data_IF_292492678155
#
_entry.id   IF_292492678155
#
_cell.length_a   1.000
_cell.length_b   1.000
_cell.length_c   1.000
_cell.angle_alpha   90.00
_cell.angle_beta   90.00
_cell.angle_gamma   90.00
#
_symmetry.space_group_name_H-M   'P 1'
#
loop_
_entity.id
_entity.type
_entity.pdbx_description
1 polymer ?
#
# COMPACT_ATOMS: atom_id res chain seq x y z
N UNK A 1 -13.06 22.38 -1.18
CA UNK A 1 -13.74 21.63 -1.93
C UNK A 1 -13.23 21.91 -3.27
N UNK A 2 -12.97 23.38 -3.81
CA UNK A 2 -12.78 24.03 -5.25
C UNK A 2 -11.51 23.34 -5.87
N UNK A 3 -10.67 22.66 -5.23
CA UNK A 3 -9.59 22.26 -5.78
C UNK A 3 -9.43 20.74 -6.40
N UNK A 4 -10.37 20.21 -5.55
CA UNK A 4 -10.76 18.35 -6.31
C UNK A 4 -11.73 18.60 -7.70
N UNK A 5 -12.74 19.71 -7.52
CA UNK A 5 -13.22 19.65 -9.30
C UNK A 5 -12.56 20.54 -10.01
N UNK A 6 -10.69 21.03 -10.14
CA UNK A 6 -10.41 21.27 -10.76
C UNK A 6 -10.19 20.34 -11.99
N UNK A 7 -10.38 20.25 -13.22
CA UNK A 7 -10.46 19.69 -14.27
C UNK A 7 -9.08 19.25 -14.67
N UNK A 8 -8.05 19.51 -14.66
CA UNK A 8 -6.48 19.10 -14.31
C UNK A 8 -6.57 17.69 -13.50
N UNK A 9 -6.87 18.17 -11.93
CA UNK A 9 -6.75 17.13 -11.08
C UNK A 9 -7.43 15.75 -10.99
N UNK A 10 -9.60 16.33 -11.61
CA UNK A 10 -10.12 14.63 -12.04
C UNK A 10 -9.45 14.05 -13.40
N UNK A 11 -9.23 15.00 -14.61
CA UNK A 11 -8.28 13.90 -15.25
C UNK A 11 -6.87 13.59 -14.81
N UNK A 12 -6.43 13.49 -14.30
CA UNK A 12 -5.35 13.24 -13.29
C UNK A 12 -5.46 12.11 -12.73
N UNK A 13 -6.45 12.28 -12.01
CA UNK A 13 -7.13 11.16 -10.85
C UNK A 13 -7.73 9.82 -11.73
N UNK A 14 -8.58 10.82 -13.12
CA UNK A 14 -9.19 9.67 -13.69
C UNK A 14 -8.18 8.42 -14.14
N UNK A 15 -7.18 9.44 -14.92
CA UNK A 15 -5.85 8.41 -15.65
C UNK A 15 -5.28 7.60 -14.54
N UNK A 16 -5.09 8.06 -13.08
CA UNK A 16 -4.24 7.03 -12.80
C UNK A 16 -4.94 6.08 -12.14
N UNK A 17 -6.70 6.03 -12.04
CA UNK A 17 -7.33 5.24 -11.68
C UNK A 17 -7.71 4.30 -12.06
N UNK A 18 -7.41 4.66 -13.43
CA UNK A 18 -7.96 4.14 -14.64
C UNK A 18 -6.49 3.09 -14.92
N UNK A 19 -5.56 3.67 -14.47
CA UNK A 19 -3.97 2.47 -14.93
C UNK A 19 -4.27 1.32 -13.33
N UNK A 20 -4.72 2.09 -11.96
CA UNK A 20 -4.79 1.09 -10.92
C UNK A 20 -5.81 0.33 -11.44
N UNK A 21 -7.01 0.28 -12.03
CA UNK A 21 -8.15 -0.15 -11.89
C UNK A 21 -7.26 -1.68 -12.99
N UNK A 22 -6.57 -1.13 -13.84
CA UNK A 22 -6.36 -2.71 -15.14
C UNK A 22 -5.02 -3.08 -14.06
N UNK A 23 -4.16 -2.40 -13.62
CA UNK A 23 -2.91 -2.65 -11.92
C UNK A 23 -3.71 -3.76 -11.24
N UNK A 24 -5.08 -3.79 -11.13
CA UNK A 24 -5.74 -4.33 -10.09
C UNK A 24 -6.64 -5.47 -10.54
N UNK A 25 -6.44 -5.93 -11.73
CA UNK A 25 -7.58 -6.62 -12.71
C UNK A 25 -6.76 -8.02 -12.10
N UNK A 26 -5.10 -9.01 -12.30
CA UNK A 26 -4.91 -10.07 -12.28
C UNK A 26 -5.29 -10.24 -10.19
N UNK A 27 -5.23 -9.43 -9.56
CA UNK A 27 -5.34 -10.21 -8.01
C UNK A 27 -6.48 -10.22 -8.22
N UNK A 28 -7.58 -9.29 -8.67
CA UNK A 28 -9.14 -9.65 -8.94
C UNK A 28 -9.82 -10.78 -9.73
N UNK A 29 -8.60 -11.16 -10.50
CA UNK A 29 -9.40 -12.40 -11.20
C UNK A 29 -8.92 -13.42 -10.61
N UNK A 30 -7.91 -13.27 -9.78
CA UNK A 30 -7.56 -14.61 -9.12
C UNK A 30 -8.29 -15.24 -7.60
N UNK A 31 -9.14 -14.24 -7.28
CA UNK A 31 -10.02 -13.92 -6.11
C UNK A 31 -10.54 -14.55 -6.30
N UNK A 32 -10.42 -16.30 -5.26
CA UNK A 32 -11.70 -17.24 -5.43
C UNK A 32 -12.92 -17.26 -4.27
N UNK A 33 -13.08 -16.25 -3.67
CA UNK A 33 -13.65 -16.63 -2.59
C UNK A 33 -14.80 -14.74 -3.22
N UNK A 34 -14.94 -14.65 -4.48
CA UNK A 34 -15.63 -13.10 -5.03
C UNK A 34 -17.02 -13.70 -4.62
N UNK A 35 -17.30 -12.89 -4.34
CA UNK A 35 -18.97 -12.65 -4.22
C UNK A 35 -19.78 -12.21 -5.36
N UNK A 36 -19.15 -10.93 -6.22
CA UNK A 36 -19.54 -10.21 -7.05
C UNK A 36 -18.61 -10.33 -8.15
N UNK A 37 -19.40 -10.22 -9.09
CA UNK A 37 -18.22 -10.07 -10.71
C UNK A 37 -17.09 -9.33 -10.65
N UNK A 38 -16.21 -9.47 -11.93
CA UNK A 38 -15.35 -9.11 -11.94
C UNK A 38 -15.36 -7.45 -12.31
N UNK A 39 -16.06 -7.18 -13.19
CA UNK A 39 -16.47 -5.66 -13.95
C UNK A 39 -17.03 -4.62 -12.93
N UNK A 40 -18.00 -5.62 -12.26
CA UNK A 40 -18.24 -4.81 -10.74
C UNK A 40 -17.30 -4.27 -9.80
N UNK A 41 -16.04 -4.99 -9.53
CA UNK A 41 -15.08 -4.66 -8.39
C UNK A 41 -14.51 -4.16 -9.00
N UNK A 42 -13.77 -3.98 -10.71
CA UNK A 42 -13.20 -3.03 -11.30
C UNK A 42 -13.57 -1.67 -11.29
N UNK A 43 -15.16 -1.83 -11.58
CA UNK A 43 -15.87 -0.34 -11.35
C UNK A 43 -15.70 0.30 -10.37
N UNK A 44 -15.63 -0.46 -9.42
CA UNK A 44 -15.81 0.18 -7.88
C UNK A 44 -14.08 0.54 -7.39
N UNK A 45 -13.26 -0.41 -7.88
CA UNK A 45 -11.71 -0.18 -7.79
C UNK A 45 -11.73 1.27 -8.62
N UNK A 46 -12.18 1.48 -9.66
CA UNK A 46 -12.00 2.42 -10.47
C UNK A 46 -12.61 3.76 -10.11
N UNK A 47 -13.60 4.00 -9.70
CA UNK A 47 -14.37 5.13 -8.57
C UNK A 47 -14.01 5.57 -7.50
N UNK A 48 -13.49 4.27 -6.58
CA UNK A 48 -12.50 4.32 -5.61
C UNK A 48 -11.45 5.20 -5.82
N UNK A 49 -10.29 4.60 -6.55
CA UNK A 49 -9.44 5.13 -6.64
C UNK A 49 -9.60 6.51 -7.31
N UNK A 50 -10.19 7.11 -8.33
CA UNK A 50 -10.65 8.32 -8.25
C UNK A 50 -10.91 8.98 -7.19
N UNK A 51 -11.47 8.76 -6.43
CA UNK A 51 -12.10 9.77 -5.45
C UNK A 51 -10.50 9.62 -4.48
N UNK A 52 -9.92 9.01 -4.38
CA UNK A 52 -8.78 8.85 -3.63
C UNK A 52 -7.51 9.15 -4.18
N UNK A 53 -7.14 9.59 -5.37
CA UNK A 53 -6.17 10.27 -6.57
C UNK A 53 -6.63 11.23 -6.31
N UNK A 54 -7.66 11.56 -6.38
CA UNK A 54 -7.99 13.18 -6.25
C UNK A 54 -7.73 14.16 -5.25
N UNK A 55 -7.93 13.29 -3.90
CA UNK A 55 -7.54 13.51 -3.09
C UNK A 55 -6.17 13.78 -2.59
N UNK A 56 -5.27 13.48 -3.33
CA UNK A 56 -3.52 12.68 -3.18
C UNK A 56 -3.31 13.90 -3.59
N UNK A 57 -3.91 14.18 -5.44
CA UNK A 57 -3.03 15.35 -6.10
C UNK A 57 -3.76 16.73 -5.79
N UNK A 58 -4.98 16.91 -5.66
CA UNK A 58 -5.83 18.29 -5.30
C UNK A 58 -5.40 18.88 -3.69
N UNK A 59 -5.04 17.97 -3.11
CA UNK A 59 -4.73 18.52 -1.74
C UNK A 59 -3.02 17.92 -0.92
N UNK A 60 -2.48 17.05 -1.41
CA UNK A 60 -0.90 17.21 -0.90
C UNK A 60 -0.20 18.20 -1.46
N UNK A 61 -0.41 18.39 -2.68
CA UNK A 61 1.23 19.48 -3.11
C UNK A 61 0.79 20.98 -2.59
N UNK A 62 -0.63 21.04 -2.23
CA UNK A 62 -1.08 22.36 -1.56
C UNK A 62 -1.16 22.38 0.10
N UNK A 63 -0.82 21.05 0.78
CA UNK A 63 -0.57 21.60 2.44
C UNK A 63 0.86 20.43 2.50
N UNK A 64 1.06 19.98 1.67
CA UNK A 64 3.02 19.55 2.07
C UNK A 64 3.78 20.22 1.12
N UNK A 65 3.31 21.15 0.72
CA UNK A 65 4.00 22.15 -0.02
C UNK A 65 5.25 21.29 -1.23
N UNK A 66 5.34 20.20 -1.62
CA UNK A 66 6.03 19.05 -2.50
C UNK A 66 5.35 18.38 -3.45
N UNK A 67 5.60 17.96 -4.64
CA UNK A 67 5.15 17.36 -5.39
C UNK A 67 4.41 15.80 -4.97
N UNK A 68 3.53 14.95 -5.27
CA UNK A 68 3.50 13.63 -5.63
C UNK A 68 4.18 12.55 -5.58
N UNK A 69 4.55 13.27 -7.26
CA UNK A 69 5.80 12.44 -8.00
C UNK A 69 6.77 12.67 -7.75
N UNK A 70 8.13 12.39 -7.27
CA UNK A 70 9.58 13.15 -6.96
C UNK A 70 10.14 12.22 -7.81
N UNK A 71 11.26 12.45 -9.17
CA UNK A 71 11.91 11.69 -9.82
C UNK A 71 13.34 11.51 -9.77
N UNK A 72 13.58 12.49 -8.99
CA UNK A 72 14.51 13.52 -8.39
C UNK A 72 14.78 13.03 -6.57
N UNK A 73 14.82 11.65 -6.65
CA UNK A 73 15.22 11.18 -4.93
C UNK A 73 16.75 10.91 -4.75
N UNK A 74 16.81 12.12 -3.31
CA UNK A 74 17.87 12.13 -2.82
C UNK A 74 18.50 10.42 -2.70
N UNK A 75 20.11 11.13 -2.90
CA UNK A 75 20.39 9.31 -2.65
C UNK A 75 20.68 8.91 -1.52
N UNK A 76 20.53 9.26 0.04
CA UNK A 76 20.24 9.22 1.29
C UNK A 76 18.35 8.78 1.48
N UNK A 77 17.46 9.09 0.77
CA UNK A 77 16.28 8.14 1.08
C UNK A 77 16.33 7.59 0.29
N UNK A 78 17.33 7.32 -1.38
CA UNK A 78 16.77 6.35 -2.07
C UNK A 78 17.73 4.96 -1.54
N UNK A 79 18.91 5.27 -0.52
CA UNK A 79 19.21 4.10 0.15
C UNK A 79 18.99 3.57 0.93
N UNK A 80 17.94 4.55 2.18
CA UNK A 80 17.34 4.06 3.21
C UNK A 80 16.45 3.53 3.11
N UNK A 81 15.52 4.10 1.84
CA UNK A 81 14.65 2.84 0.88
C UNK A 81 15.10 1.42 0.37
N UNK A 82 16.19 1.55 -0.13
CA UNK A 82 16.71 0.33 -0.78
C UNK A 82 17.27 -0.82 0.58
N UNK A 83 18.37 -0.25 1.55
CA UNK A 83 18.76 -1.24 2.65
C UNK A 83 17.61 -1.30 3.59
N UNK A 84 16.82 -0.77 3.86
CA UNK A 84 15.38 -1.12 4.89
C UNK A 84 14.43 -1.90 3.74
N UNK A 85 14.17 -1.68 3.02
CA UNK A 85 13.51 -2.69 1.95
C UNK A 85 13.84 -4.23 2.46
N UNK A 86 15.75 -4.25 1.34
CA UNK A 86 16.12 -5.66 1.91
C UNK A 86 16.25 -6.12 3.17
N UNK A 87 16.24 -5.71 4.21
CA UNK A 87 16.64 -5.70 5.50
C UNK A 87 15.37 -6.40 6.34
N UNK A 88 14.12 -5.60 6.04
CA UNK A 88 12.91 -6.04 6.10
C UNK A 88 12.22 -7.18 5.53
N UNK A 89 12.92 -6.72 4.75
CA UNK A 89 12.56 -8.62 3.36
C UNK A 89 12.59 -9.91 4.20
N UNK A 90 13.98 -9.35 4.07
CA UNK A 90 14.91 -10.98 5.30
C UNK A 90 14.74 -11.21 6.06
N UNK A 91 14.39 -10.32 7.32
CA UNK A 91 13.45 -10.81 8.50
C UNK A 91 12.16 -10.87 8.47
N UNK A 92 11.05 -10.91 7.36
CA UNK A 92 10.25 -10.99 7.27
C UNK A 92 10.33 -12.65 6.64
N UNK A 93 10.71 -12.55 5.36
CA UNK A 93 11.30 -14.05 5.16
C UNK A 93 11.57 -15.13 5.93
N UNK A 94 12.63 -14.69 6.61
CA UNK A 94 13.50 -15.57 8.08
C UNK A 94 12.20 -16.28 8.94
N UNK A 95 11.63 -15.03 9.45
CA UNK A 95 11.23 -15.13 10.92
C UNK A 95 9.55 -15.07 10.61
N UNK A 96 8.79 -14.27 10.19
CA UNK A 96 7.43 -13.76 9.82
C UNK A 96 6.97 -14.72 9.50
N UNK A 97 7.29 -15.53 7.88
CA UNK A 97 6.57 -15.44 6.93
C UNK A 97 6.50 -17.71 6.81
N UNK A 98 6.94 -17.90 7.45
CA UNK A 98 7.11 -19.28 8.00
C UNK A 98 6.06 -19.98 8.62
N UNK A 99 5.74 -19.05 10.04
CA UNK A 99 4.85 -18.86 10.98
C UNK A 99 3.17 -18.46 10.35
N UNK A 100 3.07 -17.66 9.42
CA UNK A 100 1.77 -17.03 8.66
C UNK A 100 1.73 -17.91 7.51
N UNK A 101 2.42 -18.63 6.70
CA UNK A 101 1.98 -19.11 5.78
C UNK A 101 1.46 -20.72 6.20
N UNK A 102 2.17 -21.15 7.34
CA UNK A 102 1.63 -22.03 7.69
C UNK A 102 -0.01 -22.15 8.67
N UNK A 103 -0.27 -21.05 8.43
CA UNK A 103 -1.86 -20.79 8.83
C UNK A 103 -2.62 -19.96 7.96
N UNK A 104 -2.17 -19.74 7.70
CA UNK A 104 -2.86 -18.40 5.86
C UNK A 104 -2.19 -19.14 4.62
N UNK A 105 -2.00 -20.19 3.82
CA UNK A 105 -1.43 -20.34 3.09
C UNK A 105 -1.77 -19.51 2.18
N UNK A 106 -3.19 -19.14 1.03
CA UNK A 106 -4.12 -18.44 0.83
C UNK A 106 -3.68 -16.85 0.48
N UNK A 107 -2.73 -16.51 1.67
CA UNK A 107 -2.14 -15.14 1.73
C UNK A 107 -1.08 -15.16 0.98
N UNK A 108 -0.27 -15.92 0.55
CA UNK A 108 1.11 -16.18 -0.10
C UNK A 108 0.82 -16.74 -1.58
N UNK A 109 1.67 -16.11 -2.70
CA UNK A 109 1.51 -16.74 -4.43
C UNK A 109 1.57 -18.04 -4.36
N UNK A 110 0.98 -18.43 -4.74
CA UNK A 110 1.51 -20.12 -5.46
C UNK A 110 2.64 -19.87 -6.94
N UNK A 111 2.46 -19.16 -7.32
CA UNK A 111 3.14 -18.74 -8.77
C UNK A 111 3.42 -17.57 -9.04
N UNK A 112 4.32 -17.71 -10.26
CA UNK A 112 4.89 -16.08 -10.58
C UNK A 112 3.84 -15.15 -10.78
N UNK A 113 2.75 -15.70 -11.32
CA UNK A 113 1.69 -14.95 -12.01
C UNK A 113 0.71 -14.11 -11.06
N UNK A 114 0.41 -15.38 -10.04
CA UNK A 114 0.07 -14.75 -8.65
C UNK A 114 0.79 -13.67 -8.15
N UNK A 115 2.10 -13.51 -7.65
CA UNK A 115 3.02 -12.83 -7.19
C UNK A 115 2.90 -11.61 -7.91
N UNK A 116 2.97 -11.58 -9.28
CA UNK A 116 2.85 -10.44 -10.65
C UNK A 116 1.63 -9.65 -9.94
N UNK A 117 0.40 -10.49 -9.91
CA UNK A 117 -0.79 -9.65 -9.58
C UNK A 117 -1.30 -9.03 -7.90
N UNK A 118 -0.39 -10.17 -6.78
CA UNK A 118 -0.35 -9.40 -5.74
C UNK A 118 0.90 -7.84 -5.34
N UNK A 119 1.67 -7.95 -6.32
CA UNK A 119 2.92 -6.97 -6.22
C UNK A 119 2.03 -5.50 -6.68
N UNK A 120 1.21 -5.80 -8.34
CA UNK A 120 0.38 -4.80 -9.04
C UNK A 120 -0.59 -4.13 -7.52
N UNK A 121 -1.41 -4.92 -7.64
CA UNK A 121 -2.13 -4.83 -6.66
C UNK A 121 -1.86 -3.96 -5.30
N UNK A 122 -0.62 -4.02 -4.69
CA UNK A 122 -0.31 -3.89 -3.59
C UNK A 122 0.24 -2.56 -3.48
N UNK A 123 1.09 -2.32 -4.99
CA UNK A 123 1.25 -1.11 -5.63
C UNK A 123 0.38 -0.14 -5.66
N UNK A 124 -0.60 -0.48 -6.41
CA UNK A 124 -1.69 0.58 -7.23
C UNK A 124 -2.72 1.15 -5.53
N UNK A 125 -3.26 -0.13 -5.17
CA UNK A 125 -4.29 0.01 -4.10
C UNK A 125 -4.10 0.16 -2.59
N UNK A 126 -3.41 -1.09 -2.01
CA UNK A 126 -2.35 -0.53 -1.25
C UNK A 126 -2.01 0.04 -0.60
N UNK A 127 -1.27 0.62 -1.09
CA UNK A 127 -0.45 1.97 -1.22
C UNK A 127 -1.27 3.47 -1.10
N UNK A 128 -1.80 3.63 -2.23
CA UNK A 128 -3.32 4.85 -2.52
C UNK A 128 -4.16 5.00 -1.00
N UNK A 129 -4.57 3.55 -0.80
CA UNK A 129 -5.76 3.55 0.20
C UNK A 129 -5.29 3.89 1.99
N UNK A 130 -3.76 2.83 2.02
CA UNK A 130 -3.22 3.14 3.23
C UNK A 130 -2.45 4.28 3.93
N UNK A 131 -1.73 4.87 2.73
CA UNK A 131 -0.50 5.51 2.60
C UNK A 131 -1.44 7.37 1.93
N UNK A 132 -1.18 7.32 0.99
CA UNK A 132 -1.18 8.21 -0.04
C UNK A 132 -2.90 9.27 0.31
N UNK A 133 -3.36 8.77 0.24
CA UNK A 133 -4.80 9.13 0.44
C UNK A 133 -5.07 9.58 2.18
N UNK A 134 -4.97 8.95 2.70
CA UNK A 134 -5.16 9.40 4.27
C UNK A 134 -3.91 10.58 4.33
N UNK A 135 -2.80 10.00 4.36
CA UNK A 135 -1.82 11.12 4.22
C UNK A 135 -2.48 12.89 3.94
N UNK A 136 -3.09 12.56 2.86
CA UNK A 136 -3.33 13.87 1.78
C UNK A 136 -4.85 14.47 2.70
N UNK A 137 -5.79 13.49 3.28
CA UNK A 137 -7.11 13.88 3.64
C UNK A 137 -6.78 14.38 5.33
N UNK A 138 -6.04 13.79 5.70
CA UNK A 138 -5.84 14.48 7.23
C UNK A 138 -4.71 15.21 7.10
N UNK A 139 -4.38 15.52 6.61
CA UNK A 139 -3.65 16.68 6.25
C UNK A 139 -4.25 18.24 5.95
N UNK A 140 -5.33 17.95 5.07
CA UNK A 140 -6.30 18.69 4.48
C UNK A 140 -7.24 19.04 6.12
N UNK A 141 -7.98 17.92 6.87
CA UNK A 141 -8.21 18.17 8.43
C UNK A 141 -7.31 18.75 9.40
N UNK A 142 -6.34 18.39 9.70
CA UNK A 142 -5.64 18.75 10.84
C UNK A 142 -4.58 20.12 10.68
N UNK A 143 -3.92 20.21 8.98
CA UNK A 143 -2.97 21.60 9.08
C UNK A 143 -1.62 20.89 9.35
N UNK A 144 -1.54 19.63 10.04
CA UNK A 144 -0.08 19.66 10.37
C UNK A 144 0.40 18.24 9.99
N UNK A 145 1.46 18.18 9.78
CA UNK A 145 2.36 16.99 8.80
C UNK A 145 2.38 16.10 9.66
N UNK A 146 2.78 16.00 10.94
CA UNK A 146 3.02 15.35 11.94
C UNK A 146 1.97 14.68 12.72
N UNK A 147 0.71 14.96 12.85
CA UNK A 147 -0.34 14.79 13.08
C UNK A 147 -1.64 13.92 12.30
N UNK A 148 -1.27 14.22 10.97
CA UNK A 148 -1.69 13.11 9.82
C UNK A 148 -0.67 12.61 9.48
N UNK A 149 0.80 12.24 9.52
CA UNK A 149 1.58 11.45 9.89
C UNK A 149 1.20 10.36 10.59
N UNK A 150 1.14 10.65 12.33
CA UNK A 150 0.83 9.72 13.04
C UNK A 150 -0.84 8.87 12.40
N UNK A 151 -1.74 9.69 12.47
CA UNK A 151 -2.88 8.96 12.40
C UNK A 151 -3.18 8.33 11.01
N UNK A 152 -2.24 8.35 10.03
CA UNK A 152 -1.99 7.49 8.81
C UNK A 152 -1.47 6.44 9.55
N UNK A 153 -0.50 6.58 10.16
CA UNK A 153 -0.34 4.48 10.41
C UNK A 153 -1.20 4.53 11.83
N UNK A 154 -1.78 4.97 12.48
CA UNK A 154 -2.79 4.68 13.61
C UNK A 154 -4.16 3.93 12.73
N UNK A 155 -4.27 4.63 11.40
CA UNK A 155 -4.93 4.15 10.66
C UNK A 155 -5.01 2.81 10.04
N UNK A 156 -4.06 2.45 9.56
CA UNK A 156 -3.69 1.02 9.25
C UNK A 156 -3.56 0.14 10.15
N UNK A 157 -3.57 0.08 11.53
CA UNK A 157 -3.53 -0.51 12.78
C UNK A 157 -4.87 -1.12 12.43
N UNK A 158 -5.47 -0.24 12.35
CA UNK A 158 -7.11 -0.23 12.91
C UNK A 158 -7.73 -1.13 11.77
N UNK A 159 -7.36 -0.57 10.56
CA UNK A 159 -7.80 -1.53 9.23
C UNK A 159 -7.08 -3.22 9.77
N UNK A 160 -5.87 -3.14 10.18
CA UNK A 160 -5.63 -4.71 10.26
C UNK A 160 -6.80 -5.16 11.92
N UNK A 161 -6.90 -4.30 12.41
CA UNK A 161 -7.56 -4.81 13.62
C UNK A 161 -9.57 -5.12 12.90
N UNK A 162 -10.14 -4.17 11.93
CA UNK A 162 -11.47 -4.61 11.28
C UNK A 162 -11.38 -5.71 10.56
N UNK A 163 -9.90 -6.51 10.01
CA UNK A 163 -9.63 -7.64 9.40
C UNK A 163 -9.70 -8.83 10.75
N UNK A 164 -8.86 -8.91 11.55
CA UNK A 164 -8.96 -9.73 12.77
C UNK A 164 -10.34 -10.63 12.97
N UNK A 165 -11.57 -10.40 12.77
CA UNK A 165 -12.66 -11.13 12.97
C UNK A 165 -13.08 -12.53 11.78
N UNK A 166 -12.45 -11.83 10.54
CA UNK A 166 -12.71 -12.52 9.88
C UNK A 166 -11.28 -13.72 9.04
N UNK A 167 -10.26 -13.77 10.42
CA UNK A 167 -9.13 -14.50 10.60
C UNK A 167 -8.93 -15.63 10.86
N UNK A 168 -8.57 -16.79 11.01
CA UNK A 168 -8.87 -17.94 12.18
C UNK A 168 -7.97 -17.08 13.03
N UNK A 169 -8.00 -17.88 14.47
CA UNK A 169 -7.58 -16.75 16.14
C UNK A 169 -5.88 -17.23 15.79
N UNK A 170 -5.28 -16.42 16.03
CA UNK A 170 -4.43 -15.83 16.33
C UNK A 170 -3.86 -15.92 17.67
N UNK A 171 -2.38 -16.66 18.80
CA UNK A 171 -2.30 -16.21 19.86
C UNK A 171 -1.66 -14.71 20.02
N UNK A 172 -2.32 -14.52 20.72
CA UNK A 172 -1.74 -12.89 21.21
C UNK A 172 -0.62 -12.24 20.86
N UNK A 173 0.74 -13.10 21.04
CA UNK A 173 1.75 -12.73 20.90
C UNK A 173 2.07 -12.48 19.48
N UNK A 174 1.14 -13.44 18.23
CA UNK A 174 1.66 -13.49 16.66
C UNK A 174 0.56 -12.09 16.54
N UNK A 175 -0.60 -12.01 17.16
CA UNK A 175 -0.97 -10.95 16.52
C UNK A 175 -0.47 -9.36 16.81
N UNK A 176 0.08 -9.42 18.02
CA UNK A 176 1.04 -8.45 18.60
C UNK A 176 2.12 -8.28 17.48
N UNK A 177 2.98 -8.70 17.23
CA UNK A 177 3.99 -9.15 16.23
C UNK A 177 3.50 -8.66 14.85
N UNK A 178 2.19 -9.16 14.30
CA UNK A 178 1.85 -8.65 12.79
C UNK A 178 1.21 -7.59 13.02
N UNK A 179 0.65 -6.60 14.24
CA UNK A 179 0.89 -5.64 14.43
C UNK A 179 1.69 -4.08 14.61
N UNK A 180 2.17 -4.81 15.51
CA UNK A 180 3.70 -4.39 15.58
C UNK A 180 4.46 -4.31 14.24
N UNK A 181 4.83 -4.95 13.16
CA UNK A 181 4.89 -5.34 11.89
C UNK A 181 4.52 -4.50 10.86
N UNK A 182 2.68 -4.36 11.09
CA UNK A 182 2.17 -3.60 10.54
C UNK A 182 2.34 -1.45 10.46
N UNK A 183 2.25 -1.15 12.00
CA UNK A 183 2.87 -0.44 12.14
C UNK A 183 3.80 0.53 12.08
N UNK A 184 5.17 -0.66 11.91
CA UNK A 184 6.13 -0.42 11.40
C UNK A 184 6.58 0.11 10.02
N UNK A 185 5.80 -1.04 9.56
CA UNK A 185 5.79 -1.03 7.84
C UNK A 185 5.43 0.48 7.20
N UNK A 186 4.12 0.68 7.98
CA UNK A 186 3.09 1.59 7.48
C UNK A 186 4.31 3.21 7.95
N UNK A 187 4.58 3.19 8.78
CA UNK A 187 5.28 4.56 9.54
C UNK A 187 6.51 4.79 8.33
N UNK A 188 7.41 3.57 7.97
CA UNK A 188 8.55 3.77 7.26
C UNK A 188 7.91 4.48 5.57
N UNK A 189 6.44 3.81 5.38
CA UNK A 189 5.20 3.89 3.87
C UNK A 189 5.27 5.72 3.82
N UNK A 190 5.04 6.27 4.84
CA UNK A 190 4.48 7.51 5.23
C UNK A 190 5.70 7.88 5.10
N UNK A 191 7.18 7.95 6.06
CA UNK A 191 8.04 8.59 6.12
C UNK A 191 9.16 8.99 4.64
N UNK A 192 8.83 7.63 3.64
CA UNK A 192 9.13 7.59 2.43
C UNK A 192 8.17 8.44 1.61
N UNK A 193 7.15 8.44 1.47
CA UNK A 193 5.99 9.29 1.07
C UNK A 193 6.35 10.71 1.33
N UNK A 194 6.76 11.13 2.39
CA UNK A 194 7.00 12.47 2.83
C UNK A 194 8.14 13.08 2.42
N UNK A 195 9.57 11.96 2.07
CA UNK A 195 10.75 12.78 1.19
C UNK A 195 10.74 12.03 -0.05
N UNK A 196 10.04 10.90 -0.86
CA UNK A 196 10.23 11.18 -1.94
C UNK A 196 9.15 10.52 -2.73
N UNK A 197 7.85 10.81 -2.35
CA UNK A 197 6.98 10.50 -3.11
C UNK A 197 6.31 8.90 -3.15
N UNK A 198 5.59 9.08 -4.16
CA UNK A 198 5.02 7.87 -4.47
C UNK A 198 6.07 6.98 -4.82
N UNK A 199 7.08 7.24 -5.65
CA UNK A 199 7.76 6.46 -6.05
C UNK A 199 9.07 5.70 -5.31
N UNK A 200 9.36 6.45 -4.73
CA UNK A 200 10.24 5.75 -2.97
C UNK A 200 9.28 5.25 -2.45
N UNK A 201 7.89 4.69 -2.01
CA UNK A 201 7.08 3.86 -1.29
C UNK A 201 7.36 2.81 -2.45
N UNK A 202 6.90 3.55 -3.84
CA UNK A 202 6.80 2.07 -4.73
C UNK A 202 7.61 1.06 -4.81
N UNK A 203 8.75 1.75 -4.71
CA UNK A 203 10.06 0.97 -5.52
C UNK A 203 10.56 0.43 -3.45
N UNK A 204 10.03 0.84 -2.26
CA UNK A 204 10.41 0.03 -1.30
C UNK A 204 9.62 -1.05 -0.91
N UNK A 205 8.04 -0.86 -1.51
CA UNK A 205 7.01 -1.93 -1.43
C UNK A 205 7.41 -2.95 -2.71
N UNK A 206 7.93 -3.04 -3.52
CA UNK A 206 8.52 -3.78 -4.53
C UNK A 206 9.70 -4.74 -4.01
N UNK A 207 10.36 -3.74 -3.01
CA UNK A 207 11.13 -4.68 -2.69
C UNK A 207 11.20 -5.55 -1.41
N UNK A 208 10.15 -5.25 -0.60
CA UNK A 208 9.27 -5.97 0.18
C UNK A 208 8.89 -7.19 -0.16
N UNK A 209 8.34 -7.06 -0.99
CA UNK A 209 7.15 -8.07 -2.32
C UNK A 209 7.97 -9.25 -2.70
N UNK A 210 9.37 -8.33 -2.97
CA UNK A 210 10.05 -9.47 -4.01
C UNK A 210 11.02 -10.46 -3.17
N UNK A 211 10.71 -10.67 -1.64
CA UNK A 211 10.86 -11.89 -0.62
C UNK A 211 9.92 -12.53 -0.90
N UNK A 212 9.16 -12.89 -1.83
CA UNK A 212 8.04 -13.82 -1.78
C UNK A 212 8.27 -14.72 -3.50
N UNK A 213 9.12 -13.71 -4.42
CA UNK A 213 9.49 -14.43 -5.81
C UNK A 213 10.73 -15.64 -5.29
N UNK A 214 11.68 -15.16 -4.27
CA UNK A 214 13.08 -15.69 -3.65
C UNK A 214 12.32 -17.33 -3.26
N UNK A 215 11.31 -17.11 -2.54
CA UNK A 215 10.47 -18.38 -2.02
C UNK A 215 9.73 -19.30 -3.02
N UNK A 216 9.48 -18.86 -4.42
CA UNK A 216 8.54 -19.69 -5.33
C UNK A 216 9.80 -20.37 -6.04
N UNK A 217 10.92 -19.65 -6.43
CA UNK A 217 12.26 -20.43 -6.84
C UNK A 217 12.83 -21.57 -5.95
N UNK A 218 12.91 -21.54 -4.50
CA UNK A 218 13.50 -22.52 -3.76
C UNK A 218 12.47 -23.24 -3.04
N UNK A 219 11.22 -23.31 -3.28
CA UNK A 219 10.48 -24.10 -2.92
C UNK A 219 10.11 -23.93 -1.10
N UNK A 220 8.83 -24.28 -1.14
CA UNK A 220 8.50 -24.28 0.51
C UNK A 220 8.52 -24.93 2.04
#
# INVERSE_FOLDING_TARGET
MRTLAQPEVLRWAVTAALLEAVACYPELSFWPERVYPIWYLEALVFLGCTVLWAFVLGWYPKYARRPVFTLKVGAWPGALATLSGLAIAFLLYRFVDPTLHARKPADYPADLEHWLGRILFNLALVQLFLVFAPVAWLLRLTGRLEVAAVFTVLFGGLVLAFQHPASPPFPVAMLLAILAQRLVTNAFSVYLFLRGGVSLVWWWQFLLQSRHWWRIEHGW
#
